data_IF_300179733888
#
_entry.id   IF_300179733888
#
_cell.length_a   1.000
_cell.length_b   1.000
_cell.length_c   1.000
_cell.angle_alpha   90.00
_cell.angle_beta   90.00
_cell.angle_gamma   90.00
#
_symmetry.space_group_name_H-M   'P 1'
#
loop_
_entity.id
_entity.type
_entity.pdbx_description
1 polymer ?
#
# COMPACT_ATOMS: atom_id res chain seq x y z
N UNK A 1 19.43 -2.08 10.03
CA UNK A 1 18.46 -2.38 9.61
C UNK A 1 17.79 -3.67 9.42
N UNK A 2 16.94 -3.71 9.65
CA UNK A 2 16.15 -5.67 9.83
C UNK A 2 15.47 -5.87 8.92
N UNK A 3 15.05 -4.76 7.78
CA UNK A 3 14.27 -5.17 6.66
C UNK A 3 14.41 -4.43 5.41
N UNK A 4 14.88 -4.83 4.37
CA UNK A 4 15.30 -4.09 2.92
C UNK A 4 14.34 -4.49 2.23
N UNK A 5 13.65 -3.52 0.72
CA UNK A 5 12.90 -4.08 0.01
C UNK A 5 13.56 -3.57 -1.37
N UNK A 6 13.74 -4.07 -1.90
CA UNK A 6 14.44 -3.72 -3.60
C UNK A 6 13.28 -4.49 -4.62
N UNK A 7 12.97 -3.11 -5.23
CA UNK A 7 12.25 -3.67 -6.79
C UNK A 7 12.95 -3.74 -7.99
N UNK A 8 12.29 -4.80 -8.81
CA UNK A 8 12.60 -4.70 -10.41
C UNK A 8 13.50 -3.18 -11.08
N UNK A 9 12.71 -2.65 -10.84
CA UNK A 9 13.31 -0.75 -11.48
C UNK A 9 14.77 -0.39 -11.09
N UNK A 10 14.71 -0.90 -9.42
CA UNK A 10 16.03 -0.03 -8.48
C UNK A 10 16.80 -1.85 -8.96
N UNK A 11 16.39 -2.59 -8.16
CA UNK A 11 17.24 -4.07 -8.21
C UNK A 11 18.44 -4.12 -9.05
N UNK A 12 18.43 -4.08 -10.26
CA UNK A 12 19.63 -4.17 -11.06
C UNK A 12 20.94 -3.50 -10.88
N UNK A 13 20.70 -2.24 -10.59
CA UNK A 13 21.44 -0.90 -9.70
C UNK A 13 21.62 -1.27 -8.41
N UNK A 14 20.66 -1.49 -7.62
CA UNK A 14 21.12 -2.19 -6.16
C UNK A 14 21.78 -3.72 -6.00
N UNK A 15 21.59 -4.48 -7.30
CA UNK A 15 22.98 -5.42 -7.19
C UNK A 15 23.99 -5.11 -7.71
N UNK A 16 24.35 -4.19 -8.20
CA UNK A 16 25.48 -4.05 -9.18
C UNK A 16 26.83 -2.99 -8.00
N UNK A 17 25.82 -2.68 -6.65
CA UNK A 17 26.23 -1.67 -5.71
C UNK A 17 26.57 -2.85 -4.75
N UNK A 18 25.74 -3.98 -4.66
CA UNK A 18 26.28 -5.23 -3.62
C UNK A 18 27.56 -5.70 -4.27
N UNK A 19 27.82 -6.05 -5.66
CA UNK A 19 28.97 -6.50 -5.95
C UNK A 19 30.13 -5.42 -5.94
N UNK A 20 29.81 -4.34 -6.34
CA UNK A 20 31.13 -3.24 -5.59
C UNK A 20 31.48 -3.22 -4.00
N UNK A 21 30.58 -3.29 -3.23
CA UNK A 21 30.57 -3.71 -2.00
C UNK A 21 31.09 -5.04 -1.70
N UNK A 22 31.22 -5.95 -2.49
CA UNK A 22 32.14 -7.05 -2.23
C UNK A 22 30.93 -8.21 -1.42
N UNK A 23 29.57 -7.85 -1.77
CA UNK A 23 28.79 -8.73 -0.61
C UNK A 23 28.36 -10.12 -1.31
N UNK A 24 29.03 -11.10 0.10
CA UNK A 24 29.05 -12.28 -0.15
C UNK A 24 27.42 -12.60 0.38
N UNK A 25 26.94 -11.92 1.30
CA UNK A 25 25.84 -12.27 1.98
C UNK A 25 24.92 -11.21 2.98
N UNK A 26 23.85 -11.07 2.41
CA UNK A 26 23.21 -10.07 3.67
C UNK A 26 23.45 -10.40 5.39
N UNK A 27 23.73 -8.97 6.06
CA UNK A 27 23.46 -8.88 7.51
C UNK A 27 22.30 -8.12 7.91
N UNK A 28 21.86 -7.71 7.07
CA UNK A 28 20.28 -7.48 7.35
C UNK A 28 19.05 -9.12 7.60
N UNK A 29 18.26 -8.71 8.72
CA UNK A 29 17.40 -9.88 9.01
C UNK A 29 16.94 -10.15 7.52
N UNK A 30 16.01 -9.45 7.13
CA UNK A 30 14.92 -9.64 5.53
C UNK A 30 15.37 -8.97 4.60
N UNK A 31 15.68 -9.55 3.31
CA UNK A 31 15.82 -8.88 2.37
C UNK A 31 14.98 -9.22 1.15
N UNK A 32 14.36 -8.70 0.81
CA UNK A 32 13.17 -9.38 -0.45
C UNK A 32 13.24 -7.88 -2.38
N UNK A 33 13.14 -9.04 -2.75
CA UNK A 33 13.26 -8.53 -3.67
C UNK A 33 12.30 -8.53 -4.68
N UNK A 34 11.42 -7.74 -5.60
CA UNK A 34 10.13 -8.02 -5.98
C UNK A 34 10.28 -7.88 -7.84
N UNK A 35 9.41 -7.70 -8.68
CA UNK A 35 8.94 -7.61 -9.77
C UNK A 35 7.95 -6.74 -9.94
N UNK A 36 7.02 -6.13 -9.05
CA UNK A 36 5.83 -5.60 -9.61
C UNK A 36 6.04 -4.48 -10.87
N UNK A 37 6.77 -3.79 -10.80
CA UNK A 37 6.72 -2.75 -11.83
C UNK A 37 6.69 -3.30 -13.16
N UNK A 38 7.54 -4.57 -13.64
CA UNK A 38 7.66 -5.22 -14.05
C UNK A 38 7.56 -6.33 -15.04
N UNK A 39 6.38 -6.61 -14.08
CA UNK A 39 5.85 -8.20 -14.53
C UNK A 39 4.78 -8.30 -15.82
N UNK A 40 3.96 -7.16 -15.58
CA UNK A 40 3.07 -6.83 -16.16
C UNK A 40 3.58 -6.35 -17.69
N UNK A 41 3.31 -6.66 -19.23
CA UNK A 41 3.90 -6.21 -20.03
C UNK A 41 5.65 -5.90 -20.02
N UNK A 42 6.42 -6.63 -20.33
CA UNK A 42 7.63 -6.77 -19.64
C UNK A 42 8.30 -6.28 -21.09
N UNK A 43 9.55 -5.60 -21.37
CA UNK A 43 10.25 -5.40 -21.91
C UNK A 43 11.53 -6.88 -21.99
N UNK A 44 12.41 -6.69 -23.06
CA UNK A 44 13.64 -7.38 -23.30
C UNK A 44 14.13 -7.74 -21.71
N UNK A 45 14.57 -5.94 -22.02
CA UNK A 45 15.05 -5.85 -20.58
C UNK A 45 14.92 -6.46 -19.57
N UNK A 46 14.06 -6.42 -19.24
CA UNK A 46 13.11 -6.93 -18.03
C UNK A 46 12.76 -8.39 -17.95
N UNK A 47 12.67 -8.80 -18.66
CA UNK A 47 13.14 -10.51 -18.96
C UNK A 47 13.82 -11.09 -19.00
N UNK A 48 15.09 -10.28 -18.72
CA UNK A 48 16.87 -10.56 -18.56
C UNK A 48 16.93 -10.54 -17.18
N UNK A 49 16.12 -9.53 -16.32
CA UNK A 49 16.02 -9.21 -15.34
C UNK A 49 15.35 -9.50 -14.45
N UNK A 50 14.23 -10.31 -14.52
CA UNK A 50 14.05 -11.40 -14.05
C UNK A 50 14.49 -12.87 -14.02
N UNK A 51 15.21 -13.27 -15.34
CA UNK A 51 16.09 -14.51 -14.59
C UNK A 51 17.23 -14.50 -14.19
N UNK A 52 18.22 -13.33 -13.81
CA UNK A 52 18.99 -13.13 -13.18
C UNK A 52 19.14 -12.99 -11.78
N UNK A 53 18.22 -11.65 -11.73
CA UNK A 53 17.88 -11.02 -10.15
C UNK A 53 17.48 -12.08 -9.51
N UNK A 54 16.40 -13.00 -9.33
CA UNK A 54 16.37 -14.21 -8.27
C UNK A 54 17.19 -15.22 -7.75
N UNK A 55 17.98 -15.23 -8.43
CA UNK A 55 19.30 -16.02 -8.20
C UNK A 55 20.21 -15.15 -7.48
N UNK A 56 20.64 -14.07 -7.70
CA UNK A 56 21.60 -13.23 -7.45
C UNK A 56 21.60 -13.06 -5.45
N UNK A 57 19.69 -12.63 -5.35
CA UNK A 57 19.19 -12.38 -4.25
C UNK A 57 19.65 -13.25 -2.98
N UNK A 58 18.79 -14.54 -3.81
CA UNK A 58 18.58 -15.81 -2.67
C UNK A 58 20.06 -16.39 -2.37
N UNK A 59 21.07 -16.55 -3.65
CA UNK A 59 22.37 -16.96 -3.06
C UNK A 59 22.72 -15.94 -1.97
N UNK A 60 22.56 -15.15 -1.56
CA UNK A 60 22.91 -14.04 -0.56
C UNK A 60 22.36 -14.07 0.69
N UNK A 61 20.88 -14.85 1.13
CA UNK A 61 19.84 -15.01 2.04
C UNK A 61 18.75 -14.12 2.18
N UNK A 62 18.86 -13.92 0.74
CA UNK A 62 17.10 -12.89 0.84
C UNK A 62 16.26 -13.80 -0.20
N UNK A 63 15.08 -12.92 0.04
CA UNK A 63 13.66 -13.69 -0.40
C UNK A 63 13.55 -12.86 -2.29
N UNK A 64 13.43 -13.90 -3.08
CA UNK A 64 12.80 -13.22 -4.04
C UNK A 64 11.46 -13.67 -4.86
N UNK A 65 10.61 -13.03 -4.68
CA UNK A 65 9.31 -13.10 -5.84
C UNK A 65 9.47 -13.12 -6.78
N UNK A 66 8.37 -13.60 -7.47
CA UNK A 66 8.47 -13.72 -8.91
C UNK A 66 7.65 -13.03 -9.60
N UNK A 67 8.20 -12.43 -10.66
CA UNK A 67 7.00 -12.25 -11.93
C UNK A 67 4.83 -12.51 -11.60
N UNK A 68 4.58 -11.73 -11.12
CA UNK A 68 3.29 -11.85 -10.68
C UNK A 68 2.75 -12.38 -9.26
N UNK A 69 3.63 -12.23 -8.70
CA UNK A 69 3.15 -12.46 -7.24
C UNK A 69 2.26 -10.95 -6.87
N UNK A 70 3.00 -9.88 -7.36
CA UNK A 70 2.03 -8.55 -7.16
C UNK A 70 3.04 -7.81 -6.25
N UNK A 71 2.94 -6.75 -5.64
CA UNK A 71 3.44 -5.54 -4.98
C UNK A 71 4.44 -6.03 -4.26
N UNK A 72 5.26 -5.49 -3.99
CA UNK A 72 6.06 -5.70 -3.00
C UNK A 72 6.17 -5.47 -1.34
N UNK A 73 5.00 -3.95 -1.34
CA UNK A 73 4.85 -3.51 0.16
C UNK A 73 3.84 -5.07 0.81
N UNK A 74 2.76 -5.12 -0.40
CA UNK A 74 1.77 -6.49 0.13
C UNK A 74 2.70 -8.01 0.67
N UNK A 75 4.10 -7.82 0.21
CA UNK A 75 4.01 -9.20 0.86
C UNK A 75 5.06 -8.43 1.67
N UNK A 76 6.22 -8.01 1.65
CA UNK A 76 7.22 -7.40 2.75
C UNK A 76 6.41 -6.93 3.92
N UNK A 77 5.62 -6.42 4.02
CA UNK A 77 5.22 -5.89 4.81
C UNK A 77 4.61 -6.86 6.16
N UNK A 78 4.11 -8.22 5.61
CA UNK A 78 3.63 -9.60 5.89
C UNK A 78 4.85 -10.22 6.32
N UNK A 79 6.18 -9.75 6.35
CA UNK A 79 7.13 -9.93 7.12
C UNK A 79 7.82 -9.21 8.07
N UNK A 80 7.32 -8.46 8.46
CA UNK A 80 7.88 -7.42 8.86
C UNK A 80 7.70 -8.23 10.64
N UNK A 81 8.84 -7.16 11.42
CA UNK A 81 8.47 -7.43 13.14
C UNK A 81 8.36 -6.12 13.52
N UNK A 82 7.10 -5.92 14.50
CA UNK A 82 7.13 -4.86 15.28
C UNK A 82 8.84 -4.53 15.78
N UNK A 83 8.25 -2.50 15.70
CA UNK A 83 9.11 -2.04 16.25
C UNK A 83 10.45 -2.02 15.48
N UNK A 84 10.45 -2.49 13.99
CA UNK A 84 11.83 -2.23 13.41
C UNK A 84 11.96 -1.64 12.54
N UNK A 85 13.40 -1.36 12.44
CA UNK A 85 13.47 -0.33 11.53
C UNK A 85 14.49 -0.68 9.52
N UNK A 86 13.69 -0.74 8.84
CA UNK A 86 13.93 -0.80 7.47
C UNK A 86 14.45 0.52 6.59
N UNK A 87 14.48 -0.32 5.26
CA UNK A 87 15.13 0.69 4.02
C UNK A 87 14.48 -0.31 2.66
N UNK A 88 14.48 0.98 1.73
CA UNK A 88 14.22 0.42 0.30
C UNK A 88 13.87 1.07 -0.62
N UNK A 89 13.77 0.41 -1.75
CA UNK A 89 14.38 1.52 -3.01
C UNK A 89 12.82 1.75 -3.42
N UNK A 90 12.37 2.24 -3.06
CA UNK A 90 10.35 2.80 -3.97
C UNK A 90 10.67 3.44 -1.92
N UNK A 91 9.73 5.27 -2.29
CA UNK A 91 9.42 5.53 -2.00
C UNK A 91 7.93 5.56 -0.43
N UNK A 92 7.17 4.36 -1.52
CA UNK A 92 6.87 3.48 -0.23
C UNK A 92 6.66 2.59 0.26
N UNK A 93 8.34 2.37 0.23
CA UNK A 93 8.49 1.35 1.20
C UNK A 93 8.10 2.07 2.59
N UNK A 94 6.92 1.48 3.26
CA UNK A 94 6.22 2.00 4.73
C UNK A 94 6.18 0.85 5.42
N UNK A 95 6.48 0.79 6.82
CA UNK A 95 6.00 -0.17 7.62
C UNK A 95 5.15 0.35 8.71
N UNK A 96 3.74 -0.19 8.68
CA UNK A 96 2.86 -0.15 9.59
C UNK A 96 3.24 -0.63 10.87
N UNK A 97 3.37 -1.09 11.09
CA UNK A 97 4.40 -1.99 12.63
C UNK A 97 5.79 -1.65 12.59
N UNK A 98 6.30 -0.86 12.08
CA UNK A 98 7.82 -0.42 12.35
C UNK A 98 8.07 1.11 11.81
N UNK A 99 9.21 1.39 11.25
CA UNK A 99 9.76 2.43 11.08
C UNK A 99 10.47 2.36 9.22
N UNK A 100 10.63 2.63 8.36
CA UNK A 100 11.08 2.88 7.62
C UNK A 100 11.45 4.10 6.86
N UNK A 101 12.98 4.37 6.20
CA UNK A 101 13.38 5.11 5.47
C UNK A 101 13.93 4.96 4.30
N UNK A 102 12.69 5.23 3.62
CA UNK A 102 13.11 4.90 1.75
C UNK A 102 14.59 4.98 1.46
N UNK A 103 15.43 5.25 0.61
CA UNK A 103 16.89 5.24 0.39
C UNK A 103 16.30 4.91 -1.34
N UNK A 104 18.11 5.94 -1.91
CA UNK A 104 18.62 5.67 -3.12
C UNK A 104 19.60 3.82 -2.95
N UNK A 105 19.98 3.74 -4.25
CA UNK A 105 19.88 1.91 -4.67
C UNK A 105 21.31 1.98 -3.41
N UNK A 106 21.84 2.94 -3.73
CA UNK A 106 23.62 2.51 -3.00
C UNK A 106 23.61 2.28 -1.34
N UNK A 107 22.36 3.31 -0.77
CA UNK A 107 21.98 2.69 0.80
C UNK A 107 21.26 1.94 0.91
N UNK A 108 21.05 0.91 0.18
CA UNK A 108 19.84 0.30 -0.26
C UNK A 108 20.64 -0.89 -0.25
N UNK A 109 21.51 -1.23 -0.89
CA UNK A 109 22.27 -2.15 -0.86
C UNK A 109 23.65 -1.80 0.95
N UNK A 110 24.16 -0.80 0.43
CA UNK A 110 24.47 -0.86 2.26
C UNK A 110 23.53 -1.22 3.45
N UNK A 111 22.48 -1.08 3.36
CA UNK A 111 21.57 -1.54 4.29
C UNK A 111 21.41 -2.70 4.28
N UNK A 112 21.38 -3.76 3.22
CA UNK A 112 21.44 -4.88 3.16
C UNK A 112 22.55 -5.87 3.33
N UNK A 113 23.71 -5.39 3.13
CA UNK A 113 25.08 -5.90 3.08
C UNK A 113 25.76 -5.24 4.36
N UNK A 114 25.36 -4.66 4.95
CA UNK A 114 26.00 -4.34 6.58
C UNK A 114 25.07 -4.44 7.50
N UNK A 115 23.57 -4.16 7.20
CA UNK A 115 22.27 -4.09 8.77
C UNK A 115 22.42 -3.03 8.92
N UNK A 116 22.87 -1.86 8.98
CA UNK A 116 22.78 -0.50 9.31
C UNK A 116 22.70 0.87 8.48
N UNK A 117 22.50 1.98 8.49
CA UNK A 117 22.05 2.86 7.52
C UNK A 117 22.53 4.32 8.28
N UNK A 118 23.47 5.25 8.16
CA UNK A 118 23.37 6.24 8.55
C UNK A 118 21.90 6.92 8.18
N UNK A 119 21.81 8.03 9.83
CA UNK A 119 20.67 8.60 9.41
C UNK A 119 20.68 9.59 10.53
N UNK A 120 20.42 10.80 10.35
CA UNK A 120 20.09 12.03 11.19
C UNK A 120 18.33 11.84 11.54
N UNK A 121 18.49 11.69 12.98
CA UNK A 121 17.16 11.31 13.16
C UNK A 121 15.99 12.74 12.85
N UNK A 122 15.29 12.92 12.06
CA UNK A 122 14.46 13.45 12.21
C UNK A 122 13.27 13.90 13.15
N UNK A 123 12.82 15.21 12.88
CA UNK A 123 11.75 15.63 13.58
C UNK A 123 10.58 15.18 13.08
N UNK A 124 9.59 14.86 14.31
CA UNK A 124 8.02 14.28 14.17
C UNK A 124 7.22 15.13 14.14
N UNK A 125 6.02 15.06 13.12
CA UNK A 125 4.90 15.73 13.07
C UNK A 125 3.82 14.60 13.23
N UNK A 126 2.74 15.12 14.47
CA UNK A 126 1.82 13.83 15.12
C UNK A 126 0.69 14.64 13.95
N UNK A 127 -0.17 13.12 13.61
CA UNK A 127 -1.09 13.40 13.22
C UNK A 127 -2.23 12.28 13.72
N UNK A 128 -3.45 13.35 14.89
CA UNK A 128 -3.99 12.53 15.73
C UNK A 128 -5.90 12.47 15.48
N UNK A 129 -6.23 11.82 15.10
CA UNK A 129 -7.65 11.27 15.06
C UNK A 129 -8.43 11.09 16.34
N UNK A 130 -9.38 11.58 16.30
CA UNK A 130 -10.24 11.63 16.94
C UNK A 130 -12.10 11.57 16.76
N UNK A 131 -12.61 10.92 17.93
CA UNK A 131 -14.01 10.86 17.58
C UNK A 131 -14.40 9.70 16.39
N UNK A 132 -15.28 9.27 15.65
CA UNK A 132 -15.45 7.96 15.05
C UNK A 132 -15.82 8.36 13.53
N UNK A 133 -15.45 7.45 12.73
CA UNK A 133 -15.71 7.10 11.13
C UNK A 133 -16.98 7.33 11.05
N UNK A 134 -17.51 8.03 10.06
CA UNK A 134 -18.52 8.48 9.91
C UNK A 134 -19.08 7.09 8.51
N UNK A 135 -20.32 7.01 8.74
CA UNK A 135 -21.09 6.03 7.70
C UNK A 135 -21.24 6.57 6.13
N UNK A 136 -20.16 5.59 5.65
CA UNK A 136 -19.93 6.25 3.99
C UNK A 136 -18.55 6.53 3.86
N UNK A 137 -17.70 6.73 4.55
CA UNK A 137 -16.48 7.08 5.11
C UNK A 137 -15.91 6.03 5.07
N UNK A 138 -14.35 6.07 4.32
CA UNK A 138 -13.66 4.88 4.31
C UNK A 138 -12.26 5.49 4.56
N UNK A 139 -11.17 4.85 4.58
CA UNK A 139 -10.30 4.63 5.11
C UNK A 139 -9.29 5.62 4.56
N UNK A 140 -9.53 5.23 3.01
CA UNK A 140 -9.04 6.55 2.19
C UNK A 140 -8.99 8.14 2.23
N UNK A 141 -10.29 8.19 2.62
CA UNK A 141 -10.91 9.75 3.31
C UNK A 141 -10.31 10.44 4.23
N UNK A 142 -9.75 9.59 5.38
CA UNK A 142 -9.09 9.46 6.31
C UNK A 142 -7.66 10.08 5.99
N UNK A 143 -7.20 9.36 4.22
CA UNK A 143 -5.52 9.08 4.00
C UNK A 143 -5.88 10.60 3.63
N UNK A 144 -6.76 11.00 2.93
CA UNK A 144 -6.86 12.17 2.00
C UNK A 144 -7.16 13.72 3.18
N UNK A 145 -7.93 13.76 4.23
CA UNK A 145 -7.68 14.52 5.48
C UNK A 145 -6.82 15.16 5.90
N UNK A 146 -5.30 14.43 5.74
CA UNK A 146 -4.38 14.35 6.32
C UNK A 146 -4.05 15.81 5.80
N UNK A 147 -3.54 15.67 4.51
CA UNK A 147 -3.55 16.81 3.41
C UNK A 147 -4.60 18.11 3.51
N UNK A 148 -5.41 17.80 3.37
CA UNK A 148 -6.55 18.72 3.59
C UNK A 148 -6.59 19.81 4.88
N UNK A 149 -6.16 18.66 6.11
CA UNK A 149 -6.07 19.65 7.67
C UNK A 149 -5.05 20.43 7.60
N UNK A 150 -3.93 19.76 7.25
CA UNK A 150 -2.11 20.72 7.02
C UNK A 150 -2.91 21.67 5.82
N UNK A 151 -3.24 21.63 5.03
CA UNK A 151 -3.71 22.82 4.41
C UNK A 151 -4.48 23.89 4.99
N UNK A 152 -5.58 23.37 5.60
CA UNK A 152 -6.55 24.56 6.80
C UNK A 152 -5.74 25.02 7.34
N UNK A 153 -4.30 24.10 8.37
CA UNK A 153 -3.46 25.38 9.10
C UNK A 153 -2.03 25.57 8.31
N UNK A 154 -1.97 26.21 7.26
CA UNK A 154 -1.13 26.78 6.27
C UNK A 154 0.40 25.74 6.96
N UNK A 155 0.24 24.44 6.95
CA UNK A 155 1.37 23.60 6.76
C UNK A 155 1.68 22.82 5.57
N UNK A 156 0.79 23.07 4.81
CA UNK A 156 0.72 22.58 3.15
C UNK A 156 0.50 22.97 2.26
N UNK A 157 0.81 23.47 0.93
CA UNK A 157 0.64 24.33 -0.14
C UNK A 157 0.50 23.58 -1.24
N UNK A 158 -1.06 23.34 -1.92
CA UNK A 158 -0.48 23.73 -3.35
C UNK A 158 -0.38 24.32 -4.31
N UNK A 159 0.68 25.20 -3.94
CA UNK A 159 1.09 25.69 -4.98
C UNK A 159 2.33 25.83 -5.39
N UNK A 160 2.69 25.76 -6.47
CA UNK A 160 4.26 25.35 -7.46
C UNK A 160 5.53 25.96 -7.08
N UNK A 161 5.07 27.53 -6.65
CA UNK A 161 5.70 27.97 -5.97
C UNK A 161 5.97 28.74 -4.62
N UNK A 162 7.18 29.05 -4.23
CA UNK A 162 6.95 28.81 -2.81
C UNK A 162 5.75 28.01 -1.80
N UNK A 163 6.15 26.59 -2.40
CA UNK A 163 5.04 25.41 -1.18
C UNK A 163 5.64 25.29 -0.57
N UNK A 164 5.15 24.98 0.86
CA UNK A 164 4.97 24.89 2.19
C UNK A 164 4.87 23.13 2.06
N UNK A 165 5.92 22.40 3.07
CA UNK A 165 5.72 21.19 2.99
C UNK A 165 6.40 20.85 4.58
N UNK A 166 5.47 20.95 5.39
CA UNK A 166 6.29 21.01 6.86
C UNK A 166 6.25 18.95 7.26
N UNK A 167 5.96 18.39 6.40
CA UNK A 167 6.19 16.80 6.51
C UNK A 167 7.40 16.82 5.29
N UNK A 168 7.97 17.29 5.13
CA UNK A 168 9.36 17.15 4.36
C UNK A 168 10.12 16.86 4.76
N UNK A 169 10.84 15.45 4.93
CA UNK A 169 12.03 15.40 6.00
C UNK A 169 11.69 14.79 7.74
N UNK A 170 10.29 14.84 7.96
CA UNK A 170 10.11 15.20 8.83
C UNK A 170 9.70 13.57 9.16
N UNK A 171 9.36 12.96 10.07
CA UNK A 171 8.31 11.41 10.47
C UNK A 171 7.40 11.93 10.42
N UNK A 172 6.37 11.24 10.01
CA UNK A 172 5.37 11.45 10.45
C UNK A 172 4.33 9.99 10.95
N UNK A 173 3.96 10.82 12.29
CA UNK A 173 3.77 9.81 13.79
C UNK A 173 1.87 9.73 13.61
N UNK A 174 1.01 8.58 13.27
CA UNK A 174 -0.34 8.91 13.42
C UNK A 174 -0.70 8.16 14.83
N UNK A 175 -1.76 8.45 15.46
CA UNK A 175 -2.33 7.86 16.55
C UNK A 175 -3.81 8.40 16.07
N UNK A 176 -4.46 7.54 17.42
CA UNK A 176 -6.35 8.06 17.05
C UNK A 176 -6.48 6.59 16.78
N UNK A 177 -6.00 6.01 16.23
CA UNK A 177 -6.66 4.90 15.55
C UNK A 177 -6.73 3.73 15.50
N UNK A 178 -6.26 3.16 17.20
CA UNK A 178 -5.79 2.02 17.91
C UNK A 178 -5.83 0.43 17.38
N UNK A 179 -7.62 0.89 16.78
CA UNK A 179 -8.27 -0.72 16.41
C UNK A 179 -8.01 -1.32 14.91
N UNK A 180 -7.64 -0.02 13.97
CA UNK A 180 -7.00 -0.66 12.84
C UNK A 180 -6.14 -1.74 12.33
N UNK A 181 -6.66 -2.51 11.44
CA UNK A 181 -6.14 -3.96 11.05
C UNK A 181 -4.19 -3.14 10.39
N UNK A 182 -3.65 -4.03 10.21
CA UNK A 182 -2.51 -3.56 10.00
C UNK A 182 -2.14 -3.42 8.09
N UNK A 183 -3.26 -4.22 7.70
CA UNK A 183 -3.35 -3.46 6.48
C UNK A 183 -3.96 -2.14 6.02
N UNK A 184 -4.97 -2.15 7.24
CA UNK A 184 -5.51 -0.19 6.95
C UNK A 184 -4.71 0.58 7.50
N UNK A 185 -3.60 0.14 8.44
CA UNK A 185 -2.61 1.01 8.78
C UNK A 185 -2.06 0.95 7.85
N UNK A 186 -1.30 0.38 7.02
CA UNK A 186 -0.34 0.28 5.90
C UNK A 186 -1.02 1.72 4.42
N UNK A 187 -2.14 1.79 4.26
CA UNK A 187 -2.90 2.59 3.65
C UNK A 187 -2.61 3.93 4.22
N UNK A 188 -2.55 4.27 5.19
CA UNK A 188 -1.96 5.71 5.93
C UNK A 188 -0.57 5.68 6.09
N UNK A 189 0.77 4.78 6.28
CA UNK A 189 1.73 4.86 6.92
C UNK A 189 2.47 4.94 4.76
N UNK A 190 1.86 4.43 3.79
CA UNK A 190 2.10 4.30 2.59
C UNK A 190 2.03 5.90 2.00
N UNK A 191 1.14 6.81 2.55
CA UNK A 191 0.44 7.92 1.42
C UNK A 191 1.36 8.96 2.61
N UNK A 192 1.62 8.61 3.38
CA UNK A 192 3.70 9.75 4.00
C UNK A 192 4.50 10.05 2.96
N UNK A 193 4.62 9.22 1.66
CA UNK A 193 5.57 9.15 0.53
C UNK A 193 4.83 10.30 -0.35
N UNK A 194 4.01 10.61 -0.35
CA UNK A 194 3.41 11.93 -1.09
C UNK A 194 3.41 13.38 -0.37
N UNK A 195 3.84 13.45 0.58
CA UNK A 195 4.08 14.11 1.30
C UNK A 195 5.82 14.44 2.01
N UNK A 196 6.90 13.62 0.86
CA UNK A 196 8.05 13.65 1.08
C UNK A 196 8.62 13.55 2.56
N UNK A 197 7.53 12.69 3.73
CA UNK A 197 7.76 12.16 4.86
C UNK A 197 9.32 11.34 4.85
N UNK A 198 9.97 11.46 5.47
CA UNK A 198 11.29 10.75 5.77
C UNK A 198 11.03 9.29 6.19
N UNK A 199 10.09 9.43 7.06
CA UNK A 199 9.20 8.02 7.97
C UNK A 199 7.80 7.86 8.03
N UNK A 200 7.16 7.17 8.40
CA UNK A 200 6.03 7.18 9.07
C UNK A 200 5.46 5.76 9.96
N UNK A 201 5.15 6.20 11.47
CA UNK A 201 5.23 4.98 12.19
C UNK A 201 3.32 5.19 12.55
N UNK A 202 2.47 4.17 13.27
CA UNK A 202 1.37 4.26 12.95
C UNK A 202 1.03 3.85 14.49
N UNK A 203 0.55 4.24 15.69
CA UNK A 203 -0.05 3.77 17.14
C UNK A 203 -0.97 2.69 16.84
N UNK A 204 -0.90 1.50 17.16
CA UNK A 204 -1.97 0.58 16.96
C UNK A 204 -1.95 -0.13 18.18
N UNK A 205 -3.10 -0.84 18.81
CA UNK A 205 -2.96 -1.92 19.70
C UNK A 205 -2.33 -3.34 19.59
N UNK A 206 -2.35 -4.14 20.65
CA UNK A 206 -1.24 -5.45 20.51
C UNK A 206 -2.31 -6.09 19.74
N UNK A 207 -3.50 -5.92 19.74
CA UNK A 207 -4.40 -7.15 19.29
C UNK A 207 -4.20 -7.20 17.87
N UNK A 208 -4.33 -6.51 17.27
CA UNK A 208 -4.51 -6.03 15.88
C UNK A 208 -2.88 -6.52 15.35
N UNK A 209 -2.15 -6.59 16.24
CA UNK A 209 -0.70 -6.95 15.64
C UNK A 209 -0.60 -8.38 15.95
N UNK A 210 -0.49 -8.96 17.00
CA UNK A 210 -0.80 -10.33 17.37
C UNK A 210 -1.81 -11.13 16.12
N UNK A 211 -2.60 -10.55 15.67
CA UNK A 211 -3.83 -11.11 14.91
C UNK A 211 -2.77 -11.52 13.47
N UNK A 212 -2.40 -10.53 12.78
CA UNK A 212 -1.46 -9.98 11.96
C UNK A 212 -0.30 -11.18 11.87
N UNK A 213 -0.10 -11.21 12.74
CA UNK A 213 1.33 -11.81 13.07
C UNK A 213 1.28 -13.54 12.81
N UNK A 214 0.16 -13.79 13.79
CA UNK A 214 -0.30 -14.92 13.93
C UNK A 214 -0.22 -15.73 12.35
N UNK A 215 -1.61 -14.96 11.61
CA UNK A 215 -1.47 -14.95 10.23
C UNK A 215 -0.28 -15.55 9.46
N UNK A 216 0.82 -14.19 9.28
CA UNK A 216 1.66 -14.28 8.44
C UNK A 216 2.87 -15.41 9.03
N UNK A 217 2.93 -15.69 10.02
CA UNK A 217 3.14 -17.24 10.57
C UNK A 217 2.79 -18.57 9.46
N UNK A 218 1.79 -18.51 9.14
CA UNK A 218 0.82 -19.15 8.43
C UNK A 218 1.55 -19.21 6.49
N UNK A 219 1.64 -17.51 6.29
CA UNK A 219 1.84 -17.59 5.26
C UNK A 219 3.43 -18.35 4.69
N UNK A 220 3.83 -17.41 5.95
CA UNK A 220 5.85 -17.75 5.44
C UNK A 220 5.92 -19.11 5.28
N UNK A 221 5.27 -20.10 6.11
CA UNK A 221 5.53 -21.71 5.73
C UNK A 221 4.48 -22.06 4.52
N UNK A 222 3.72 -21.33 4.17
CA UNK A 222 3.33 -21.55 2.83
C UNK A 222 4.22 -21.45 1.51
N UNK A 223 5.23 -20.03 1.98
CA UNK A 223 6.31 -19.64 1.03
C UNK A 223 7.21 -20.45 1.18
N UNK A 224 7.84 -21.21 2.05
CA UNK A 224 8.54 -22.36 2.20
C UNK A 224 8.32 -23.77 1.78
N UNK A 225 7.24 -24.02 1.79
CA UNK A 225 6.18 -25.00 0.83
C UNK A 225 6.44 -25.01 -0.23
N UNK A 226 6.11 -23.76 -1.04
CA UNK A 226 6.17 -23.34 -2.33
C UNK A 226 7.20 -22.71 -2.92
N UNK A 227 8.51 -23.23 -2.61
CA UNK A 227 9.58 -23.52 -2.66
C UNK A 227 10.28 -21.65 -3.30
N UNK A 228 9.71 -21.03 -2.64
CA UNK A 228 10.00 -19.20 -2.64
C UNK A 228 11.54 -19.94 -1.72
N UNK A 229 12.92 -19.12 -2.29
CA UNK A 229 14.18 -19.20 -2.02
C UNK A 229 14.78 -18.91 -0.77
N UNK A 230 15.28 -19.51 -0.49
CA UNK A 230 16.21 -19.05 0.91
C UNK A 230 14.92 -19.60 2.54
N UNK A 231 14.49 -20.54 2.33
CA UNK A 231 13.29 -21.19 3.54
C UNK A 231 14.41 -20.80 4.81
N UNK A 232 15.69 -21.11 5.23
CA UNK A 232 15.99 -20.64 6.06
C UNK A 232 15.95 -18.76 6.86
N UNK A 233 15.94 -18.25 5.58
CA UNK A 233 15.66 -16.30 6.42
C UNK A 233 14.13 -17.09 6.60
N UNK A 234 12.74 -17.70 5.99
CA UNK A 234 11.76 -17.35 6.25
C UNK A 234 11.78 -17.88 7.88
N UNK A 235 12.36 -19.40 7.82
CA UNK A 235 12.51 -20.31 9.06
C UNK A 235 13.02 -19.03 9.99
N UNK A 236 13.80 -18.67 10.32
CA UNK A 236 14.33 -17.02 10.95
C UNK A 236 13.16 -16.51 11.38
N UNK A 237 12.77 -15.62 10.47
CA UNK A 237 11.19 -14.82 10.85
C UNK A 237 10.44 -15.52 11.54
N UNK A 238 10.21 -16.94 11.31
CA UNK A 238 8.99 -17.58 11.83
C UNK A 238 9.37 -17.60 13.23
N UNK A 239 10.48 -18.05 13.70
CA UNK A 239 11.33 -18.25 15.01
C UNK A 239 11.16 -16.50 15.92
N UNK A 240 11.36 -15.41 15.31
CA UNK A 240 11.29 -13.91 15.46
C UNK A 240 9.89 -13.29 15.90
N UNK A 241 9.13 -13.85 15.21
CA UNK A 241 7.99 -13.69 15.34
C UNK A 241 7.29 -14.22 16.61
N UNK A 242 7.19 -15.47 16.68
CA UNK A 242 6.92 -16.42 17.46
C UNK A 242 7.29 -15.90 18.72
N UNK A 243 9.00 -15.36 19.04
CA UNK A 243 9.14 -15.03 19.85
C UNK A 243 8.52 -13.96 20.51
N UNK A 244 8.18 -12.86 19.74
CA UNK A 244 7.25 -11.60 19.77
C UNK A 244 6.18 -12.18 20.03
N UNK A 245 5.15 -13.12 19.41
CA UNK A 245 3.84 -13.78 20.04
C UNK A 245 3.87 -13.89 21.34
N UNK A 246 4.73 -14.73 22.06
CA UNK A 246 5.05 -15.03 23.08
C UNK A 246 5.82 -14.35 24.28
N UNK A 247 5.73 -12.65 24.02
CA UNK A 247 6.05 -11.79 24.96
C UNK A 247 5.68 -10.61 24.44
N UNK A 248 4.62 -9.93 24.06
CA UNK A 248 4.15 -9.04 23.45
C UNK A 248 4.39 -7.83 23.76
N UNK A 249 5.35 -6.90 23.05
CA UNK A 249 5.25 -5.65 23.85
C UNK A 249 5.86 -4.86 22.37
N UNK A 250 4.44 -3.72 22.65
CA UNK A 250 5.37 -2.70 21.19
C UNK A 250 5.77 -1.23 22.24
N UNK A 251 6.69 -0.60 21.31
CA UNK A 251 7.22 0.58 21.36
C UNK A 251 6.11 1.59 21.84
N UNK A 252 6.13 2.72 22.91
CA UNK A 252 5.20 4.13 22.86
C UNK A 252 5.77 5.13 22.77
N UNK A 253 5.42 6.25 22.32
CA UNK A 253 6.22 7.54 22.46
C UNK A 253 6.19 7.92 24.02
N UNK A 254 7.48 8.81 24.37
CA UNK A 254 7.43 9.10 25.79
C UNK A 254 6.35 10.31 26.06
N UNK A 255 6.13 10.28 27.22
CA UNK A 255 5.18 10.50 28.11
C UNK A 255 5.12 12.92 27.89
N UNK A 256 6.45 12.83 27.50
CA UNK A 256 7.28 14.26 26.89
C UNK A 256 7.77 14.60 25.52
N UNK A 257 7.23 13.83 24.55
CA UNK A 257 7.55 13.60 23.45
C UNK A 257 7.47 14.65 22.53
N UNK A 258 8.69 15.79 22.30
CA UNK A 258 8.10 16.64 21.47
C UNK A 258 7.78 16.61 19.86
N UNK A 259 7.01 17.31 19.59
CA UNK A 259 6.42 17.20 18.11
C UNK A 259 6.62 18.71 17.17
N UNK A 260 7.38 19.38 15.82
CA UNK A 260 7.47 20.13 15.38
C UNK A 260 5.88 20.91 14.89
N UNK A 261 5.12 20.15 14.88
CA UNK A 261 3.35 20.32 14.66
C UNK A 261 2.56 19.05 15.46
N UNK A 262 1.56 19.38 15.74
CA UNK A 262 0.67 18.58 15.87
C UNK A 262 -0.89 18.99 14.99
N UNK A 263 -1.38 17.77 14.08
CA UNK A 263 -2.41 17.96 13.66
C UNK A 263 -3.78 17.11 14.01
N UNK A 264 -4.95 17.82 14.47
CA UNK A 264 -5.96 16.83 15.36
C UNK A 264 -6.98 17.17 14.22
N UNK A 265 -7.62 15.90 13.82
CA UNK A 265 -8.54 15.51 12.90
C UNK A 265 -9.88 14.89 13.96
N UNK A 266 -10.90 15.36 13.68
CA UNK A 266 -12.15 15.40 14.07
C UNK A 266 -12.91 14.39 13.16
N UNK A 267 -12.42 12.76 13.18
CA UNK A 267 -13.43 12.05 12.53
C UNK A 267 -15.43 12.68 12.36
N UNK A 268 -15.68 12.97 13.23
CA UNK A 268 -17.05 13.29 13.31
C UNK A 268 -17.53 14.43 12.40
N UNK A 269 -16.85 15.05 12.12
CA UNK A 269 -16.72 15.97 10.76
C UNK A 269 -16.52 15.91 8.95
N UNK A 270 -15.72 15.04 9.40
CA UNK A 270 -16.00 13.69 7.87
C UNK A 270 -17.51 13.13 7.56
N UNK A 271 -18.12 13.91 6.83
CA UNK A 271 -19.91 13.55 6.49
C UNK A 271 -19.53 12.76 5.40
N UNK A 272 -18.44 12.95 4.14
CA UNK A 272 -18.81 12.79 2.90
C UNK A 272 -17.20 12.49 2.22
N UNK A 273 -16.98 11.45 1.11
CA UNK A 273 -15.54 11.68 0.70
C UNK A 273 -14.70 12.90 0.50
N UNK A 274 -13.75 12.50 0.49
CA UNK A 274 -12.16 13.26 0.12
C UNK A 274 -11.79 12.53 -0.91
N UNK A 275 -11.20 13.45 -1.76
CA UNK A 275 -10.44 12.91 -2.91
C UNK A 275 -9.54 14.18 -2.95
N UNK A 276 -8.23 13.65 -3.85
CA UNK A 276 -7.62 14.98 -4.35
C UNK A 276 -7.15 14.84 -5.61
N UNK A 277 -7.44 16.51 -5.86
CA UNK A 277 -8.21 16.94 -7.16
C UNK A 277 -6.67 17.14 -8.71
N UNK A 278 -6.91 16.63 -9.81
CA UNK A 278 -6.04 16.34 -10.88
C UNK A 278 -4.71 17.03 -10.57
N UNK A 279 -3.46 16.24 -10.64
CA UNK A 279 -2.05 16.41 -10.75
C UNK A 279 -1.55 17.40 -9.93
N UNK A 280 -2.34 17.26 -8.68
CA UNK A 280 -1.61 16.92 -7.17
C UNK A 280 -2.15 16.33 -6.31
N UNK A 281 -1.27 15.15 -5.14
CA UNK A 281 -1.62 14.61 -4.36
C UNK A 281 -2.21 15.37 -3.19
N UNK A 282 -2.04 16.74 -3.13
CA UNK A 282 -1.94 17.70 -1.81
C UNK A 282 -3.56 18.20 -2.25
N UNK A 283 -3.59 18.22 -3.07
CA UNK A 283 -5.07 19.06 -3.25
C UNK A 283 -6.18 18.07 -2.98
N UNK A 284 -6.37 18.50 -2.09
CA UNK A 284 -7.70 17.44 -1.53
C UNK A 284 -8.42 18.39 -1.01
N UNK A 285 -9.93 18.03 -1.76
CA UNK A 285 -11.41 18.65 -1.79
C UNK A 285 -12.32 17.09 -1.18
N UNK A 286 -13.65 18.08 -0.59
CA UNK A 286 -14.69 17.41 -0.02
C UNK A 286 -15.84 16.62 -1.88
N UNK A 287 -16.03 15.76 -1.87
CA UNK A 287 -16.66 15.14 -3.11
C UNK A 287 -17.66 16.10 -3.22
N UNK A 288 -18.48 17.15 -2.47
CA UNK A 288 -19.67 18.03 -3.15
C UNK A 288 -18.91 18.97 -3.93
N UNK A 289 -17.55 19.42 -4.02
CA UNK A 289 -16.78 20.17 -4.69
C UNK A 289 -16.40 20.07 -5.91
N UNK A 290 -16.59 19.06 -6.33
CA UNK A 290 -15.93 18.08 -7.40
C UNK A 290 -17.12 17.50 -8.19
N UNK A 291 -18.25 17.40 -7.30
CA UNK A 291 -19.56 16.32 -7.72
C UNK A 291 -19.97 16.73 -9.27
N UNK A 292 -20.55 16.09 -10.30
CA UNK A 292 -20.57 15.82 -11.58
C UNK A 292 -19.55 15.86 -12.51
N UNK A 293 -18.59 15.98 -12.12
CA UNK A 293 -17.30 16.07 -12.91
C UNK A 293 -17.36 14.86 -13.70
N UNK A 294 -17.42 15.16 -14.99
CA UNK A 294 -17.59 13.82 -16.45
C UNK A 294 -16.18 12.85 -15.72
N UNK A 295 -16.22 11.27 -15.90
CA UNK A 295 -14.95 10.63 -15.50
C UNK A 295 -15.27 9.85 -16.83
N UNK A 296 -14.02 9.60 -17.80
CA UNK A 296 -13.71 8.53 -18.88
C UNK A 296 -12.99 6.84 -18.76
N UNK A 297 -12.33 7.04 -17.61
CA UNK A 297 -11.72 5.70 -17.35
C UNK A 297 -11.32 5.75 -15.15
N UNK A 298 -11.55 4.82 -15.06
CA UNK A 298 -11.53 4.21 -13.52
C UNK A 298 -10.28 3.13 -13.82
N UNK A 299 -9.62 3.51 -12.64
CA UNK A 299 -8.15 2.78 -12.04
C UNK A 299 -8.76 2.24 -10.39
N UNK A 300 -8.68 0.87 -10.53
CA UNK A 300 -8.68 0.03 -8.94
C UNK A 300 -7.29 -0.80 -8.72
N UNK A 301 -6.62 -0.36 -7.93
CA UNK A 301 -5.35 -1.46 -7.88
C UNK A 301 -5.08 -0.15 -6.78
N UNK A 302 -3.25 -0.26 -6.92
CA UNK A 302 -1.87 -0.12 -6.12
C UNK A 302 -1.71 -0.52 -5.17
N UNK A 303 -0.95 -0.63 -4.27
CA UNK A 303 -0.45 -0.64 -3.02
C UNK A 303 -0.92 -0.72 -1.63
N UNK A 304 -1.97 1.17 -1.47
CA UNK A 304 -2.73 1.37 -1.01
C UNK A 304 -4.05 1.16 -0.69
N UNK A 305 -4.54 -0.50 -1.87
CA UNK A 305 -5.59 -1.24 -1.95
C UNK A 305 -5.75 -2.29 -1.80
N UNK A 306 -6.04 -2.43 -0.43
CA UNK A 306 -6.62 -4.04 -0.05
C UNK A 306 -7.37 -4.72 -0.62
N UNK A 307 -7.80 -5.82 -0.35
CA UNK A 307 -8.80 -6.99 -0.76
C UNK A 307 -10.59 -6.37 -0.50
N UNK A 308 -10.49 -5.60 0.82
CA UNK A 308 -11.68 -5.41 1.19
C UNK A 308 -12.28 -4.24 0.27
N UNK A 309 -11.40 -3.37 -0.36
CA UNK A 309 -11.74 -2.12 -1.49
C UNK A 309 -12.19 -2.41 -2.08
N UNK A 310 -11.58 -3.90 -2.69
CA UNK A 310 -12.36 -4.50 -4.16
C UNK A 310 -13.55 -5.19 -4.22
N UNK A 311 -13.34 -6.24 -2.41
CA UNK A 311 -14.86 -6.51 -2.63
C UNK A 311 -15.96 -5.56 -2.67
N UNK A 312 -15.50 -4.47 -2.02
CA UNK A 312 -16.26 -3.29 -2.04
C UNK A 312 -16.93 -2.86 -3.50
N UNK A 313 -16.10 -2.61 -3.83
CA UNK A 313 -16.19 -2.00 -5.44
C UNK A 313 -16.94 -3.07 -6.22
N UNK A 314 -16.67 -4.74 -6.50
CA UNK A 314 -17.19 -5.86 -6.86
C UNK A 314 -18.66 -5.74 -6.52
N UNK A 315 -19.31 -5.54 -5.12
CA UNK A 315 -20.50 -5.37 -4.37
C UNK A 315 -21.52 -4.25 -5.09
N UNK A 316 -20.31 -3.07 -5.47
CA UNK A 316 -21.38 -1.88 -5.87
C UNK A 316 -21.43 -1.85 -7.62
N UNK A 317 -20.58 -2.58 -8.25
CA UNK A 317 -20.51 -2.99 -9.55
C UNK A 317 -21.89 -3.71 -9.95
N UNK A 318 -22.25 -4.70 -8.75
CA UNK A 318 -22.78 -5.86 -9.13
C UNK A 318 -24.61 -5.53 -9.57
N UNK A 319 -24.34 -6.73 -10.74
CA UNK A 319 -25.59 -6.12 -11.65
C UNK A 319 -25.47 -5.65 -12.18
N UNK A 320 -24.45 -4.53 -13.03
CA UNK A 320 -24.13 -3.88 -14.03
C UNK A 320 -23.33 -4.18 -15.06
N UNK A 321 -23.96 -3.92 -15.98
CA UNK A 321 -23.31 -4.51 -17.39
C UNK A 321 -23.12 -3.08 -18.38
N UNK A 322 -22.03 -3.27 -18.70
CA UNK A 322 -21.66 -2.21 -20.02
C UNK A 322 -21.82 -0.80 -19.80
N UNK A 323 -20.83 -0.71 -17.82
CA UNK A 323 -20.70 0.67 -17.19
C UNK A 323 -20.49 1.72 -18.54
N UNK A 324 -20.32 2.96 -18.21
CA UNK A 324 -19.89 3.71 -19.31
C UNK A 324 -18.47 4.17 -19.29
N UNK A 325 -18.12 3.92 -18.20
CA UNK A 325 -16.50 3.92 -17.79
C UNK A 325 -15.32 2.75 -17.96
N UNK A 326 -14.67 2.91 -18.67
CA UNK A 326 -13.57 1.67 -19.06
C UNK A 326 -12.84 2.32 -17.69
N UNK A 327 -13.35 0.76 -17.43
CA UNK A 327 -12.83 0.25 -15.68
C UNK A 327 -11.13 -0.54 -16.15
N UNK A 328 -10.25 -0.35 -15.08
CA UNK A 328 -9.21 -1.23 -14.78
C UNK A 328 -9.15 -1.49 -13.43
N UNK A 329 -8.86 -3.18 -13.15
CA UNK A 329 -8.39 -3.71 -11.92
C UNK A 329 -7.46 -4.44 -11.92
N UNK A 330 -6.36 -4.25 -11.05
CA UNK A 330 -4.71 -4.75 -10.86
C UNK A 330 -4.94 -5.08 -9.19
N UNK A 331 -5.20 -6.43 -8.80
CA UNK A 331 -5.13 -6.60 -7.13
C UNK A 331 -3.75 -6.40 -6.61
N UNK A 332 -3.65 -6.30 -5.61
CA UNK A 332 -2.02 -5.78 -5.04
C UNK A 332 -1.45 -6.99 -5.63
N UNK A 333 -1.62 -8.20 -4.75
CA UNK A 333 -0.73 -9.20 -4.81
C UNK A 333 -1.69 -10.62 -5.79
N UNK A 334 -1.38 -11.82 -6.08
CA UNK A 334 -1.92 -12.94 -6.31
C UNK A 334 -2.93 -13.59 -5.93
N UNK A 335 -2.38 -13.08 -4.30
CA UNK A 335 -3.51 -14.12 -3.14
C UNK A 335 -4.53 -12.94 -3.26
N UNK A 336 -4.61 -12.28 -3.22
CA UNK A 336 -6.04 -11.41 -3.19
C UNK A 336 -6.81 -11.96 -4.39
N UNK A 337 -5.79 -11.78 -5.32
CA UNK A 337 -6.52 -11.84 -7.21
C UNK A 337 -7.44 -13.41 -6.84
N UNK A 338 -6.33 -14.53 -6.32
CA UNK A 338 -6.88 -15.73 -5.92
C UNK A 338 -8.64 -15.82 -5.41
N UNK A 339 -8.45 -15.24 -4.11
CA UNK A 339 -9.48 -15.43 -2.68
C UNK A 339 -10.77 -14.37 -3.63
N UNK A 340 -10.59 -12.91 -4.69
CA UNK A 340 -11.41 -12.69 -5.33
C UNK A 340 -12.47 -13.28 -6.20
N UNK A 341 -11.20 -14.32 -6.50
CA UNK A 341 -11.79 -15.20 -7.82
C UNK A 341 -12.64 -16.25 -7.27
N UNK A 342 -12.67 -17.11 -5.89
CA UNK A 342 -12.73 -17.88 -5.22
C UNK A 342 -14.22 -17.10 -5.01
N UNK A 343 -14.42 -15.93 -4.10
CA UNK A 343 -15.53 -15.14 -4.09
C UNK A 343 -16.67 -14.82 -4.63
N UNK A 344 -16.51 -15.13 -5.63
CA UNK A 344 -17.12 -14.90 -7.14
C UNK A 344 -16.82 -13.24 -7.66
N UNK A 345 -16.18 -12.25 -6.65
CA UNK A 345 -15.93 -10.95 -7.29
C UNK A 345 -15.36 -10.34 -8.76
N UNK A 346 -14.63 -11.68 -9.16
CA UNK A 346 -14.08 -11.01 -10.51
C UNK A 346 -15.04 -11.43 -12.07
N UNK A 347 -16.23 -11.99 -11.55
CA UNK A 347 -17.56 -12.38 -12.01
C UNK A 347 -18.19 -10.93 -12.40
N UNK A 348 -18.12 -10.12 -11.44
CA UNK A 348 -18.85 -8.89 -11.12
C UNK A 348 -17.97 -7.94 -11.94
N UNK A 349 -16.76 -7.94 -11.68
CA UNK A 349 -15.82 -6.94 -12.73
C UNK A 349 -15.88 -7.69 -14.04
N UNK A 350 -15.86 -9.31 -13.99
CA UNK A 350 -16.11 -9.17 -16.14
C UNK A 350 -17.17 -8.95 -16.31
N UNK A 351 -18.57 -8.81 -15.53
CA UNK A 351 -20.14 -8.04 -15.96
C UNK A 351 -19.89 -6.57 -16.17
N UNK A 352 -18.85 -5.98 -15.34
CA UNK A 352 -19.36 -4.82 -15.65
C UNK A 352 -18.36 -4.17 -17.28
N UNK A 353 -17.76 -5.45 -17.50
CA UNK A 353 -16.42 -5.05 -18.55
C UNK A 353 -15.22 -4.48 -18.17
N UNK A 354 -15.04 -5.16 -16.87
CA UNK A 354 -13.64 -4.32 -15.97
C UNK A 354 -12.81 -5.14 -17.34
N UNK A 355 -11.52 -4.55 -17.20
CA UNK A 355 -9.63 -5.03 -17.96
C UNK A 355 -9.58 -5.47 -16.30
N UNK A 356 -9.28 -6.64 -16.16
CA UNK A 356 -8.55 -7.28 -15.25
C UNK A 356 -7.23 -7.22 -15.66
N UNK A 357 -6.17 -6.78 -15.00
CA UNK A 357 -4.62 -6.93 -14.89
C UNK A 357 -3.83 -7.92 -13.99
N UNK A 358 -2.46 -8.28 -14.13
CA UNK A 358 -1.16 -8.95 -13.47
C UNK A 358 -1.71 -8.37 -12.13
N UNK A 359 -1.38 -8.75 -11.11
CA UNK A 359 -1.55 -8.15 -9.83
C UNK A 359 0.06 -7.52 -9.94
N UNK A 360 0.55 -6.47 -9.64
CA UNK A 360 1.40 -5.32 -9.37
C UNK A 360 0.96 -3.89 -9.93
N UNK A 361 2.18 -3.00 -9.94
CA UNK A 361 1.94 -1.76 -10.17
C UNK A 361 2.06 -1.17 -11.86
N UNK A 362 1.50 -1.95 -12.93
CA UNK A 362 1.76 -1.23 -14.16
C UNK A 362 0.96 -0.10 -14.28
N UNK A 363 -0.05 -0.20 -13.98
CA UNK A 363 -1.01 0.94 -14.87
C UNK A 363 -0.73 2.45 -13.37
N UNK A 364 -0.52 1.82 -12.06
CA UNK A 364 -0.16 2.82 -11.37
C UNK A 364 0.97 3.81 -11.61
N UNK A 365 2.23 3.23 -12.08
CA UNK A 365 3.55 3.49 -12.78
C UNK A 365 3.50 4.51 -13.73
N UNK A 366 2.26 4.20 -14.57
CA UNK A 366 1.98 4.35 -16.16
C UNK A 366 3.73 4.01 -17.26
N UNK A 367 3.80 3.20 -16.97
CA UNK A 367 5.27 2.86 -17.52
C UNK A 367 5.20 1.62 -18.74
N UNK A 368 3.83 0.86 -18.11
CA UNK A 368 3.87 0.07 -19.18
C UNK A 368 2.59 -0.15 -19.53
N UNK A 369 1.14 -0.12 -18.75
CA UNK A 369 0.01 0.68 -19.08
C UNK A 369 0.06 1.51 -18.75
N UNK A 370 -1.19 2.32 -19.93
CA UNK A 370 -1.72 3.93 -19.75
C UNK A 370 -3.04 3.81 -19.96
N UNK A 371 -3.86 5.01 -19.58
CA UNK A 371 -5.16 4.96 -19.95
C UNK A 371 -5.29 6.34 -20.92
N UNK A 372 -6.13 6.36 -21.60
CA UNK A 372 -6.54 7.17 -23.06
C UNK A 372 -5.69 8.51 -22.79
N UNK A 373 -4.76 8.94 -24.03
CA UNK A 373 -4.50 10.25 -23.72
C UNK A 373 -5.82 11.43 -23.39
N UNK A 374 -5.48 12.26 -22.66
CA UNK A 374 -6.19 13.20 -22.12
C UNK A 374 -7.72 12.81 -21.35
N UNK A 375 -7.99 11.95 -20.87
CA UNK A 375 -8.59 11.41 -20.06
C UNK A 375 -8.69 11.74 -18.88
N UNK A 376 -10.18 11.79 -18.12
CA UNK A 376 -10.36 12.32 -16.67
C UNK A 376 -10.67 10.82 -16.23
N UNK A 377 -9.71 10.87 -15.24
CA UNK A 377 -9.49 9.48 -14.15
C UNK A 377 -9.67 9.41 -13.12
N UNK A 378 -10.85 8.80 -12.68
CA UNK A 378 -10.53 8.54 -11.14
C UNK A 378 -10.17 7.17 -10.59
N UNK A 379 -8.90 7.51 -9.47
CA UNK A 379 -8.20 5.93 -9.58
C UNK A 379 -7.73 5.76 -8.20
N UNK A 380 -7.34 4.75 -7.95
CA UNK A 380 -6.70 4.38 -6.24
C UNK A 380 -5.40 4.03 -6.43
N UNK A 381 -5.12 4.90 -7.04
CA UNK A 381 -3.41 4.62 -7.43
C UNK A 381 -2.89 6.23 -6.31
N UNK A 382 -1.33 6.01 -6.02
CA UNK A 382 -0.77 6.70 -4.68
C UNK A 382 -0.52 8.18 -5.30
N UNK A 383 -0.35 8.16 -6.51
CA UNK A 383 -0.41 9.43 -7.42
C UNK A 383 -0.48 9.90 -8.06
N UNK A 384 -1.45 11.27 -8.99
CA UNK A 384 -1.59 11.76 -9.78
C UNK A 384 -0.90 12.90 -10.59
N UNK A 385 0.56 12.85 -10.21
CA UNK A 385 1.22 14.19 -10.86
C UNK A 385 1.15 13.87 -12.53
N UNK A 386 1.03 15.00 -12.97
CA UNK A 386 1.09 15.59 -14.58
C UNK A 386 1.64 14.12 -15.35
N UNK A 387 0.52 13.32 -16.07
CA UNK A 387 1.09 12.42 -17.01
C UNK A 387 1.65 11.13 -16.22
N UNK A 388 0.97 11.13 -15.49
CA UNK A 388 1.54 9.64 -14.59
C UNK A 388 0.89 8.21 -15.20
N UNK A 389 -0.62 8.31 -15.19
CA UNK A 389 -1.59 7.36 -15.68
C UNK A 389 -1.55 7.40 -17.43
N UNK A 390 -1.39 8.28 -17.89
CA UNK A 390 -1.49 8.54 -19.43
C UNK A 390 -1.04 10.20 -19.63
N UNK A 391 -0.67 10.60 -20.91
CA UNK A 391 -0.49 12.24 -21.41
C UNK A 391 -1.49 12.75 -21.58
N UNK A 392 -1.37 14.26 -20.78
CA UNK A 392 -2.19 15.27 -20.69
C UNK A 392 -4.14 14.63 -19.72
N UNK A 393 -3.29 13.50 -19.31
CA UNK A 393 -4.55 12.78 -17.86
C UNK A 393 -4.81 13.82 -17.33
N UNK A 394 -6.29 13.98 -16.42
CA UNK A 394 -6.65 15.14 -15.31
C UNK A 394 -6.97 13.40 -13.97
N UNK A 395 -5.79 13.50 -13.37
CA UNK A 395 -6.64 12.18 -12.43
C UNK A 395 -6.86 12.41 -10.71
N UNK A 396 -8.33 12.25 -10.24
CA UNK A 396 -8.51 12.24 -9.52
C UNK A 396 -7.98 11.36 -8.30
N UNK A 397 -7.39 11.42 -6.80
CA UNK A 397 -7.64 10.53 -6.37
C UNK A 397 -8.45 10.00 -5.53
N UNK A 398 -8.81 8.77 -5.38
CA UNK A 398 -10.19 8.84 -4.44
C UNK A 398 -10.32 7.09 -3.98
N UNK A 399 -11.35 6.53 -3.07
CA UNK A 399 -11.22 5.47 -2.47
C UNK A 399 -11.84 4.46 -3.65
N UNK A 400 -11.53 3.35 -3.64
CA UNK A 400 -12.46 2.37 -4.43
C UNK A 400 -13.87 2.25 -4.91
N UNK A 401 -14.28 2.68 -3.46
CA UNK A 401 -15.61 2.80 -3.28
C UNK A 401 -16.50 3.77 -4.78
N UNK A 402 -15.78 4.92 -4.27
CA UNK A 402 -15.76 6.31 -5.32
C UNK A 402 -15.80 5.99 -6.18
N UNK A 403 -14.38 5.23 -6.68
CA UNK A 403 -14.01 5.08 -8.71
C UNK A 403 -15.02 4.26 -8.16
N UNK A 404 -15.45 2.62 -8.24
CA UNK A 404 -16.69 1.96 -8.63
C UNK A 404 -17.95 2.66 -8.70
N UNK A 405 -18.66 3.84 -7.96
CA UNK A 405 -19.77 4.33 -7.91
C UNK A 405 -19.70 5.03 -9.37
N UNK A 406 -18.64 6.25 -9.26
CA UNK A 406 -18.24 7.15 -10.60
C UNK A 406 -18.07 6.31 -11.86
N UNK A 407 -17.45 4.89 -11.39
CA UNK A 407 -17.60 4.28 -13.37
C UNK A 407 -19.09 4.03 -13.47
N UNK A 408 -20.17 3.35 -12.29
CA UNK A 408 -21.19 3.27 -13.21
C UNK A 408 -22.36 4.49 -13.20
N UNK A 409 -21.59 5.88 -12.83
CA UNK A 409 -22.42 6.64 -13.07
C UNK A 409 -21.81 7.54 -14.22
N UNK A 410 -20.36 7.31 -14.98
CA UNK A 410 -19.78 8.29 -16.17
C UNK A 410 -19.16 9.58 -15.54
N UNK A 411 -19.65 10.03 -13.96
CA UNK A 411 -19.62 10.99 -13.35
C UNK A 411 -19.34 11.03 -11.94
N UNK A 412 -18.51 11.69 -11.58
CA UNK A 412 -18.35 11.74 -9.39
C UNK A 412 -19.88 11.74 -9.56
N UNK A 413 -20.16 11.44 -8.46
CA UNK A 413 -21.85 11.40 -8.05
C UNK A 413 -21.74 12.36 -7.28
N UNK A 414 -22.93 13.01 -6.58
CA UNK A 414 -23.53 13.86 -5.65
C UNK A 414 -23.02 12.62 -4.25
N UNK A 415 -23.02 13.52 -3.31
CA UNK A 415 -22.93 12.84 -2.21
C UNK A 415 -24.28 12.37 -1.71
N UNK A 416 -25.36 12.70 -2.09
CA UNK A 416 -26.79 11.90 -1.94
C UNK A 416 -26.06 10.83 -2.66
N UNK A 417 -26.21 10.14 -3.89
CA UNK A 417 -26.00 9.24 -4.87
C UNK A 417 -24.96 7.96 -3.90
N UNK A 418 -23.75 9.10 -3.86
CA UNK A 418 -22.67 7.96 -2.94
C UNK A 418 -23.27 7.53 -1.83
N UNK A 419 -23.73 8.18 -0.81
CA UNK A 419 -24.18 8.00 0.44
C UNK A 419 -25.39 6.49 -0.02
N UNK A 420 -26.18 6.34 -0.93
CA UNK A 420 -27.10 5.90 -1.17
C UNK A 420 -26.65 4.57 -1.84
N UNK A 421 -25.59 4.53 -2.72
CA UNK A 421 -24.71 3.34 -3.25
C UNK A 421 -24.17 2.65 -2.22
N UNK A 422 -23.28 3.62 -0.98
CA UNK A 422 -22.67 3.24 -0.22
C UNK A 422 -23.73 2.11 1.59
N UNK A 423 -24.75 2.18 0.74
CA UNK A 423 -25.77 1.55 2.11
C UNK A 423 -25.73 0.15 1.76
N UNK A 424 -25.37 -0.53 0.83
CA UNK A 424 -25.42 -1.84 0.63
C UNK A 424 -24.12 -2.28 1.57
N UNK A 425 -22.76 -1.65 1.59
CA UNK A 425 -21.63 -1.33 1.93
C UNK A 425 -21.62 -1.71 3.46
N UNK A 426 -22.56 -0.10 4.03
CA UNK A 426 -22.12 -0.48 5.43
C UNK A 426 -23.48 -1.34 6.22
N UNK A 427 -24.20 -1.87 5.70
CA UNK A 427 -24.86 -3.39 6.21
C UNK A 427 -23.91 -4.57 6.35
N UNK A 428 -23.25 -4.59 5.91
CA UNK A 428 -22.10 -5.78 5.72
C UNK A 428 -21.00 -5.31 5.65
N UNK A 429 -20.34 -4.50 6.13
CA UNK A 429 -18.76 -3.71 6.18
C UNK A 429 -17.97 -4.55 7.17
N UNK A 430 -18.63 -5.28 7.99
CA UNK A 430 -17.52 -6.55 8.60
C UNK A 430 -17.53 -7.75 7.86
N UNK A 431 -18.09 -8.00 7.28
CA UNK A 431 -17.85 -9.12 5.92
C UNK A 431 -16.79 -8.72 4.64
N UNK A 432 -17.20 -7.18 4.48
CA UNK A 432 -16.54 -7.10 2.84
C UNK A 432 -15.21 -6.23 3.27
N UNK A 433 -14.80 -5.60 5.19
CA UNK A 433 -13.44 -5.56 5.05
C UNK A 433 -13.00 -6.19 5.86
N UNK A 434 -13.28 -7.49 5.59
CA UNK A 434 -12.37 -8.87 6.27
C UNK A 434 -10.65 -9.03 5.51
N UNK A 435 -10.14 -8.87 6.21
CA UNK A 435 -8.61 -9.11 5.57
C UNK A 435 -8.07 -10.28 5.58
N UNK A 436 -7.30 -10.79 4.91
CA UNK A 436 -6.81 -11.93 4.31
C UNK A 436 -5.90 -12.60 5.58
N UNK A 437 -6.59 -13.28 6.94
CA UNK A 437 -6.37 -14.11 7.77
C UNK A 437 -5.41 -15.37 7.66
N UNK A 438 -4.50 -15.81 6.90
CA UNK A 438 -4.11 -17.17 6.12
C UNK A 438 -3.70 -18.25 6.96
N UNK A 439 -4.54 -18.29 8.51
CA UNK A 439 -4.28 -19.18 9.37
C UNK A 439 -6.04 -19.80 9.64
N UNK A 440 -6.75 -18.84 8.83
CA UNK A 440 -8.37 -18.85 8.95
C UNK A 440 -8.73 -19.31 7.83
N UNK A 441 -7.82 -19.25 6.14
CA UNK A 441 -8.21 -20.02 5.42
C UNK A 441 -7.63 -21.77 5.14
N UNK A 442 -8.10 -21.92 4.98
CA UNK A 442 -7.99 -23.64 4.85
C UNK A 442 -6.85 -23.99 3.97
N UNK A 443 -6.82 -23.77 2.87
CA UNK A 443 -5.37 -24.02 1.77
C UNK A 443 -4.85 -23.99 2.27
N UNK A 444 -4.01 -22.60 2.82
CA UNK A 444 -2.85 -21.96 3.67
C UNK A 444 -2.84 -23.12 4.95
N UNK A 445 -3.51 -22.74 5.68
CA UNK A 445 -3.49 -23.58 7.07
C UNK A 445 -3.12 -24.94 6.93
N UNK A 446 -3.61 -25.90 5.93
CA UNK A 446 -3.15 -27.43 5.78
C UNK A 446 -1.89 -26.95 4.94
N UNK A 447 -1.52 -26.21 4.51
CA UNK A 447 -0.07 -26.45 3.48
C UNK A 447 1.05 -25.91 3.99
N UNK A 448 0.41 -24.91 5.65
CA UNK A 448 1.40 -25.23 6.65
C UNK A 448 1.82 -25.74 7.44
N UNK A 449 0.51 -26.89 8.06
CA UNK A 449 1.28 -28.20 8.21
C UNK A 449 1.70 -29.35 8.37
N UNK A 450 2.10 -28.66 6.70
CA UNK A 450 3.13 -29.71 6.25
C UNK A 450 4.81 -29.53 6.16
N UNK A 451 4.95 -28.08 6.90
CA UNK A 451 6.26 -27.68 7.12
C UNK A 451 6.47 -27.64 8.48
N UNK A 452 7.32 -28.40 8.77
CA UNK A 452 8.46 -28.58 9.82
C UNK A 452 9.27 -27.34 10.38
N UNK A 453 9.01 -26.32 11.29
CA UNK A 453 9.88 -25.02 11.17
C UNK A 453 10.84 -25.67 13.10
#
# INVERSE_FOLDING_TARGET
>A
MTTVGSQDTTGPMTRDELKDLACLGFSADMVMQSFCHTAAYPKAVDVKTHRELPAFISNRGGVSLRPGDGVIHSWLNRLLLPDTVGTGGDSHTRFPIGISFPAGSGLVAFGAATGVMPLDMPESILVRFKGEMQPGVTLRDLVHAIPLYAIKKGLLTVAKSGKINEFSGRILEIEGLPNLKVEQAFELSDASAERSAAGCTIKLNKEPVQEYLKSNIVLMQNMIANGYEDKRTLQRRIEKVQAWLDAPNLLEADKDAEYAHVIEIDMNEIKEPILCCPNDPDDAKFLSDVAGTKIDEAFIGSCMTNIGHFRAAAKLLGGSRDIPVKLWVAPPTKMDESELIKEGHYANFGAAGARTEMPGCSLCMGNQAQVREGATVVSTSTRNFPNRLGKNTNVFLASAELAAIASKLGKLPTVAEYQEAMGIINKDAASVYKYMNFDQIEEYAETAKGVSV
#
